data_IF_204454428004
#
_entry.id   IF_204454428004
#
_cell.length_a   1.000
_cell.length_b   1.000
_cell.length_c   1.000
_cell.angle_alpha   90.00
_cell.angle_beta   90.00
_cell.angle_gamma   90.00
#
_symmetry.space_group_name_H-M   'P 1'
#
loop_
_entity.id
_entity.type
_entity.pdbx_description
1 polymer ?
#
# COMPACT_ATOMS: atom_id res chain seq x y z
N UNK A 1 92.48 31.70 1.12
CA UNK A 1 91.92 30.52 1.68
C UNK A 1 90.71 30.68 1.97
N UNK A 2 89.95 31.04 1.05
CA UNK A 2 88.51 31.66 1.29
C UNK A 2 87.58 30.34 1.16
N UNK A 3 86.97 30.28 3.15
CA UNK A 3 85.49 29.73 3.12
C UNK A 3 84.62 29.83 2.88
N UNK A 4 83.85 29.17 1.85
CA UNK A 4 82.58 29.28 1.00
C UNK A 4 81.80 28.72 2.43
N UNK A 5 80.93 29.78 2.71
CA UNK A 5 79.54 29.20 3.12
C UNK A 5 78.85 28.82 2.85
N UNK A 6 77.89 27.77 2.42
CA UNK A 6 77.02 27.46 2.14
C UNK A 6 75.76 27.66 2.54
N UNK A 7 74.22 28.84 2.86
CA UNK A 7 73.46 28.78 3.41
C UNK A 7 72.58 28.17 2.25
N UNK A 8 72.05 26.80 2.74
CA UNK A 8 71.22 26.05 2.38
C UNK A 8 69.91 26.78 2.81
N UNK A 9 69.15 27.47 2.21
CA UNK A 9 67.89 27.99 1.91
C UNK A 9 66.55 26.37 2.08
N UNK A 10 66.01 26.38 3.58
CA UNK A 10 64.91 25.43 4.05
C UNK A 10 63.76 25.69 3.27
N UNK A 11 63.12 25.73 2.04
CA UNK A 11 61.79 26.11 1.99
C UNK A 11 60.74 25.09 2.57
N UNK A 12 59.91 26.03 3.41
CA UNK A 12 58.72 25.16 4.27
C UNK A 12 58.14 25.53 3.35
N UNK A 13 57.90 24.16 2.02
CA UNK A 13 56.59 24.04 2.27
C UNK A 13 54.79 24.05 3.00
N UNK A 14 54.50 25.14 3.47
CA UNK A 14 53.49 25.33 4.31
C UNK A 14 52.36 24.57 3.78
N UNK A 15 51.90 23.36 3.62
CA UNK A 15 50.80 22.57 3.27
C UNK A 15 49.70 23.54 4.12
N UNK A 16 49.01 24.84 3.57
CA UNK A 16 47.75 25.46 4.19
C UNK A 16 46.48 24.29 3.88
N UNK A 17 46.15 23.13 4.59
CA UNK A 17 44.83 22.71 4.69
C UNK A 17 43.89 23.84 4.26
N UNK A 18 42.96 24.31 3.63
CA UNK A 18 42.15 25.61 3.18
C UNK A 18 41.62 24.62 3.67
N UNK A 19 40.45 25.44 5.27
CA UNK A 19 39.80 24.55 6.20
C UNK A 19 38.13 24.78 4.76
N UNK A 20 37.95 23.63 4.82
CA UNK A 20 36.75 22.98 4.09
C UNK A 20 35.77 24.18 4.19
N UNK A 21 34.98 24.70 3.69
CA UNK A 21 33.89 25.67 4.11
C UNK A 21 32.67 25.38 4.88
N UNK A 22 31.66 25.59 5.69
CA UNK A 22 30.70 24.46 5.81
C UNK A 22 29.54 24.17 4.99
N UNK A 23 29.81 25.00 3.73
CA UNK A 23 28.56 24.70 2.94
C UNK A 23 29.38 23.80 2.08
N UNK A 24 30.77 23.52 1.50
CA UNK A 24 30.92 22.40 0.74
C UNK A 24 31.26 20.93 1.85
N UNK A 25 30.99 21.05 2.66
CA UNK A 25 30.96 19.76 3.65
C UNK A 25 29.30 19.69 3.13
N UNK A 26 28.32 20.45 3.48
CA UNK A 26 26.92 20.13 3.45
C UNK A 26 27.27 19.11 1.96
N UNK A 27 27.23 20.50 0.78
CA UNK A 27 27.43 19.12 -0.37
C UNK A 27 28.02 18.08 -0.34
N UNK A 28 29.00 18.08 -0.12
CA UNK A 28 29.97 16.72 -0.02
C UNK A 28 28.85 15.48 0.90
N UNK A 29 27.79 15.91 1.70
CA UNK A 29 27.68 15.32 2.28
C UNK A 29 26.57 15.03 1.53
N UNK A 30 25.67 15.55 0.69
CA UNK A 30 24.82 15.39 -0.08
C UNK A 30 25.28 14.72 -1.55
N UNK A 31 26.47 14.77 -1.81
CA UNK A 31 26.79 13.94 -3.28
C UNK A 31 26.93 12.47 -2.77
N UNK A 32 27.73 12.51 -1.41
CA UNK A 32 27.73 11.04 -1.08
C UNK A 32 26.46 10.51 -0.33
N UNK A 33 25.51 10.64 -0.38
CA UNK A 33 24.26 10.33 0.15
C UNK A 33 23.48 10.00 -0.76
N UNK A 34 23.37 10.95 -1.84
CA UNK A 34 23.00 10.71 -3.76
C UNK A 34 24.09 9.14 -4.38
N UNK A 35 24.92 9.24 -4.00
CA UNK A 35 26.02 8.16 -4.42
C UNK A 35 25.51 6.76 -4.08
N UNK A 36 25.40 6.75 -2.31
CA UNK A 36 25.15 5.74 -1.46
C UNK A 36 23.78 5.29 -1.96
N UNK A 37 22.82 6.32 -2.12
CA UNK A 37 21.70 5.70 -2.75
C UNK A 37 21.25 5.08 -4.13
N UNK A 38 21.80 5.87 -4.94
CA UNK A 38 22.05 5.10 -6.31
C UNK A 38 23.00 3.67 -6.43
N UNK A 39 23.97 3.63 -5.40
CA UNK A 39 24.60 2.26 -5.07
C UNK A 39 23.97 1.01 -4.21
N UNK A 40 22.59 1.47 -3.98
CA UNK A 40 21.85 0.28 -3.28
C UNK A 40 22.04 0.51 -1.83
N UNK A 41 22.87 0.84 -1.24
CA UNK A 41 23.72 1.49 -0.07
C UNK A 41 22.27 2.48 0.80
N UNK A 42 21.15 2.29 1.02
CA UNK A 42 20.65 3.14 1.42
C UNK A 42 20.66 3.26 2.72
N UNK A 43 21.20 2.41 4.01
CA UNK A 43 21.69 2.80 5.22
C UNK A 43 22.54 3.96 5.45
N UNK A 44 23.59 4.02 4.47
CA UNK A 44 24.71 4.84 4.46
C UNK A 44 24.30 5.75 3.69
N UNK A 45 23.46 6.00 2.97
CA UNK A 45 22.39 7.60 2.16
C UNK A 45 21.90 7.77 3.18
N UNK A 46 20.80 7.31 3.83
CA UNK A 46 20.40 7.65 5.14
C UNK A 46 20.96 8.78 5.87
N UNK A 47 22.09 8.06 6.62
CA UNK A 47 23.17 9.08 7.78
C UNK A 47 23.55 10.21 6.86
N UNK A 48 24.18 10.14 6.06
CA UNK A 48 24.64 11.59 5.00
C UNK A 48 23.58 12.35 4.54
N UNK A 49 22.76 12.11 4.10
CA UNK A 49 21.31 12.97 3.91
C UNK A 49 20.29 13.77 4.92
N UNK A 50 20.72 12.41 6.33
CA UNK A 50 19.79 13.22 7.71
C UNK A 50 20.61 14.47 7.91
N UNK A 51 22.62 13.99 7.69
CA UNK A 51 22.98 14.89 8.13
C UNK A 51 22.87 16.77 7.51
N UNK A 52 22.39 16.46 6.13
CA UNK A 52 21.90 17.66 5.23
C UNK A 52 20.68 18.25 5.74
N UNK A 53 20.04 17.23 5.97
CA UNK A 53 18.58 17.84 6.88
C UNK A 53 18.52 18.40 7.78
N UNK A 54 19.11 18.31 8.62
CA UNK A 54 19.49 18.84 9.88
C UNK A 54 20.17 20.25 10.19
N UNK A 55 20.99 20.39 9.35
CA UNK A 55 22.79 21.03 9.35
C UNK A 55 22.18 22.41 8.45
N UNK A 56 21.21 22.39 7.36
CA UNK A 56 20.87 23.11 6.68
C UNK A 56 19.09 23.00 5.96
N UNK A 57 17.89 23.54 7.41
CA UNK A 57 16.91 23.52 6.96
C UNK A 57 16.35 24.49 6.19
N UNK A 58 15.10 24.05 5.18
CA UNK A 58 14.65 25.18 4.84
C UNK A 58 15.21 25.75 3.10
N UNK A 59 16.97 24.78 2.99
CA UNK A 59 17.61 25.16 1.56
C UNK A 59 16.82 24.10 0.49
N UNK A 60 16.81 24.44 -0.29
CA UNK A 60 16.73 23.54 -1.59
C UNK A 60 17.26 22.00 -1.63
N UNK A 61 18.67 21.98 -0.99
CA UNK A 61 19.35 21.08 -0.43
C UNK A 61 19.05 20.01 0.06
N UNK A 62 18.09 20.82 1.24
CA UNK A 62 17.83 20.09 2.18
C UNK A 62 16.49 19.39 2.11
N UNK A 63 15.71 20.15 0.86
CA UNK A 63 14.41 19.39 0.58
C UNK A 63 15.05 18.86 -0.20
N UNK A 64 15.94 18.35 -1.48
CA UNK A 64 16.73 17.30 -2.11
C UNK A 64 16.94 16.37 -1.49
N UNK A 65 17.78 16.55 -0.16
CA UNK A 65 18.36 15.65 0.85
C UNK A 65 16.94 14.67 0.96
N UNK A 66 15.74 15.41 1.83
CA UNK A 66 14.67 14.84 2.69
C UNK A 66 13.99 13.99 1.52
N UNK A 67 13.61 14.65 0.28
CA UNK A 67 13.07 13.20 -0.74
C UNK A 67 13.80 11.90 -0.94
N UNK A 68 15.03 12.10 -0.72
CA UNK A 68 16.13 11.02 -1.02
C UNK A 68 16.48 10.30 0.31
N UNK A 69 16.18 11.03 1.19
CA UNK A 69 15.98 10.35 2.85
C UNK A 69 14.69 9.25 2.51
N UNK A 70 13.61 9.99 2.19
CA UNK A 70 12.29 8.93 2.06
C UNK A 70 12.34 7.79 1.26
N UNK A 71 12.95 8.09 0.08
CA UNK A 71 13.23 7.50 -0.42
C UNK A 71 14.04 5.79 -0.21
N UNK A 72 15.55 6.44 0.39
CA UNK A 72 16.09 5.42 1.36
C UNK A 72 15.54 4.70 2.35
N UNK A 73 14.43 5.51 2.96
CA UNK A 73 12.97 4.75 4.13
C UNK A 73 12.46 3.57 3.43
N UNK A 74 12.54 4.09 2.23
CA UNK A 74 11.33 3.21 1.36
C UNK A 74 11.64 2.09 0.80
N UNK A 75 12.92 1.70 0.26
CA UNK A 75 13.92 1.25 0.00
C UNK A 75 14.43 0.07 0.85
N UNK A 76 14.71 0.52 2.33
CA UNK A 76 15.01 -0.32 3.54
C UNK A 76 13.46 -0.91 4.21
N UNK A 77 12.34 -0.51 3.40
CA UNK A 77 10.64 -1.18 3.72
C UNK A 77 10.24 -0.49 5.37
N UNK A 78 11.50 0.70 5.68
CA UNK A 78 10.67 1.61 6.80
C UNK A 78 9.96 2.55 6.31
N UNK A 79 8.71 2.48 6.50
CA UNK A 79 7.82 3.12 5.32
C UNK A 79 6.58 4.03 6.14
N UNK A 80 6.82 3.75 7.48
CA UNK A 80 6.62 4.87 8.23
C UNK A 80 7.35 6.34 8.46
N UNK A 81 8.75 5.78 8.54
CA UNK A 81 9.58 7.32 8.47
C UNK A 81 9.58 7.67 6.90
N UNK A 82 9.38 6.70 6.13
CA UNK A 82 9.89 7.37 4.36
C UNK A 82 8.04 8.30 4.50
N UNK A 83 6.83 7.50 4.93
CA UNK A 83 5.67 8.59 4.54
C UNK A 83 6.27 10.01 5.33
N UNK A 84 6.76 9.90 6.35
CA UNK A 84 6.97 11.07 7.30
C UNK A 84 7.98 12.36 6.47
N UNK A 85 9.10 11.65 5.70
CA UNK A 85 10.18 12.50 5.27
C UNK A 85 9.15 13.02 4.09
N UNK A 86 8.57 11.96 2.92
CA UNK A 86 7.75 12.68 2.36
C UNK A 86 6.68 13.71 2.24
N UNK A 87 6.24 13.34 3.77
CA UNK A 87 5.04 14.61 4.03
C UNK A 87 5.73 15.82 4.42
N UNK A 88 6.99 16.02 5.03
CA UNK A 88 8.38 17.26 5.24
C UNK A 88 8.16 17.59 3.82
N UNK A 89 8.49 16.70 3.11
CA UNK A 89 9.13 17.53 1.77
C UNK A 89 7.85 18.44 0.96
N UNK A 90 6.69 17.34 0.99
CA UNK A 90 5.43 18.18 0.70
C UNK A 90 5.20 19.20 1.28
N UNK A 91 5.36 19.44 2.30
CA UNK A 91 4.46 20.30 2.99
C UNK A 91 6.02 21.92 2.52
N UNK A 92 6.72 21.84 2.49
CA UNK A 92 7.88 22.87 2.28
C UNK A 92 8.59 22.93 0.49
N UNK A 93 7.93 21.96 -0.12
CA UNK A 93 8.17 21.92 -1.68
C UNK A 93 7.60 22.97 -2.14
N UNK A 94 8.01 23.62 -3.14
CA UNK A 94 7.38 25.20 -4.33
C UNK A 94 6.90 24.20 -5.48
N UNK A 95 7.19 23.19 -6.11
CA UNK A 95 7.18 22.56 -7.38
C UNK A 95 5.26 21.72 -7.08
N UNK A 96 4.32 21.85 -7.79
CA UNK A 96 3.55 21.15 -7.63
C UNK A 96 4.25 19.57 -8.01
N UNK A 97 4.63 19.50 -9.60
CA UNK A 97 5.10 18.09 -9.67
C UNK A 97 5.32 17.28 -8.58
N UNK A 98 6.98 18.04 -8.25
CA UNK A 98 7.68 16.94 -7.13
C UNK A 98 6.59 17.18 -5.75
N UNK A 99 6.02 17.76 -5.67
CA UNK A 99 4.51 17.65 -4.54
C UNK A 99 3.32 16.43 -4.68
N UNK A 100 3.01 16.74 -5.78
CA UNK A 100 2.47 15.36 -6.17
C UNK A 100 2.75 14.10 -6.47
N UNK A 101 4.42 14.22 -6.28
CA UNK A 101 5.11 13.08 -6.40
C UNK A 101 5.09 12.35 -5.42
N UNK A 102 5.60 13.04 -4.12
CA UNK A 102 5.72 13.09 -2.65
C UNK A 102 4.51 13.11 -1.95
N UNK A 103 2.95 12.84 -2.58
CA UNK A 103 2.07 12.27 -2.24
C UNK A 103 1.70 11.30 -2.67
N UNK A 104 1.56 10.93 -3.49
CA UNK A 104 2.19 9.30 -4.13
C UNK A 104 2.80 8.66 -3.72
N UNK A 105 4.13 8.83 -3.22
CA UNK A 105 5.06 7.93 -2.46
C UNK A 105 4.43 7.98 -0.57
N UNK A 106 3.44 8.70 -0.66
CA UNK A 106 3.01 8.54 0.84
C UNK A 106 2.31 7.56 0.69
N UNK A 107 0.81 7.61 -0.05
CA UNK A 107 -0.05 6.54 -0.58
C UNK A 107 0.48 5.17 -0.90
N UNK A 108 1.92 4.92 -1.62
CA UNK A 108 2.88 3.86 -1.85
C UNK A 108 3.35 3.45 -0.27
N UNK A 109 3.56 4.11 0.58
CA UNK A 109 4.14 3.80 2.43
C UNK A 109 2.76 3.24 2.59
N UNK A 110 1.90 3.85 2.50
CA UNK A 110 0.58 3.15 3.00
C UNK A 110 0.04 1.87 2.82
N UNK A 111 0.23 1.93 0.90
CA UNK A 111 -0.20 -0.05 0.74
C UNK A 111 0.69 -1.01 1.28
N UNK A 112 2.16 -0.60 1.51
CA UNK A 112 2.87 -1.46 1.60
C UNK A 112 2.63 -1.66 3.05
N UNK A 113 2.10 -0.79 4.27
CA UNK A 113 2.17 -1.14 5.50
C UNK A 113 0.28 -1.96 5.62
N UNK A 114 -0.55 -2.37 4.84
CA UNK A 114 -1.17 -2.87 4.68
C UNK A 114 -1.04 -4.24 4.59
N UNK A 115 -1.37 -4.53 5.64
CA UNK A 115 -1.49 -6.04 6.14
C UNK A 115 -1.84 -7.44 4.93
N UNK A 116 -1.88 -8.70 5.44
CA UNK A 116 -2.53 -9.60 4.40
C UNK A 116 -3.88 -9.77 5.22
N UNK A 117 -5.11 -9.88 4.79
CA UNK A 117 -6.63 -10.08 5.19
C UNK A 117 -6.93 -11.11 6.50
N UNK A 118 -5.57 -11.93 6.77
CA UNK A 118 -5.97 -12.29 8.38
C UNK A 118 -5.95 -11.40 9.30
N UNK A 119 -5.01 -10.44 9.38
CA UNK A 119 -4.29 -10.02 10.06
C UNK A 119 -5.27 -8.80 10.27
N UNK A 120 -5.59 -7.37 11.41
CA UNK A 120 -5.89 -6.47 11.26
C UNK A 120 -5.72 -5.32 10.03
N UNK A 121 -6.79 -4.17 9.84
CA UNK A 121 -7.11 -3.83 8.63
C UNK A 121 -7.02 -2.84 8.78
N UNK A 122 -6.56 -1.92 9.78
CA UNK A 122 -6.84 -0.59 10.00
C UNK A 122 -5.84 -0.26 8.88
N UNK A 123 -4.80 -0.20 8.84
CA UNK A 123 -3.45 0.30 7.70
C UNK A 123 -4.52 0.15 6.43
N UNK A 124 -4.81 -1.21 6.00
CA UNK A 124 -5.46 -1.13 4.52
C UNK A 124 -6.61 -0.43 4.73
N UNK A 125 -7.48 0.14 5.33
CA UNK A 125 -8.31 1.29 5.36
C UNK A 125 -8.01 2.66 5.29
N UNK A 126 -6.68 3.09 5.89
CA UNK A 126 -6.28 4.16 5.80
C UNK A 126 -5.02 4.58 4.28
N UNK A 127 -4.81 3.23 3.92
CA UNK A 127 -4.32 3.47 2.62
C UNK A 127 -5.02 3.26 1.58
N UNK A 128 -6.69 3.44 1.49
CA UNK A 128 -7.87 3.52 0.94
C UNK A 128 -7.93 5.17 1.33
N UNK A 129 -8.43 5.54 2.04
CA UNK A 129 -8.44 7.15 2.65
C UNK A 129 -7.37 7.89 1.95
N UNK A 130 -6.01 7.74 1.75
CA UNK A 130 -4.94 8.27 1.66
C UNK A 130 -4.94 8.53 -0.11
N UNK A 131 -5.67 7.30 -0.69
CA UNK A 131 -5.48 7.10 -2.15
C UNK A 131 -6.59 7.66 -2.75
N UNK A 132 -7.49 7.83 -2.14
CA UNK A 132 -9.18 8.58 -2.32
C UNK A 132 -8.44 10.31 -2.18
N UNK A 133 -7.91 10.76 -1.51
CA UNK A 133 -7.60 12.11 -1.04
C UNK A 133 -6.34 12.32 -1.76
N UNK A 134 -5.46 11.16 -2.26
CA UNK A 134 -4.40 11.56 -3.76
C UNK A 134 -5.54 11.98 -5.00
N UNK A 135 -6.53 11.43 -5.13
CA UNK A 135 -7.19 11.42 -6.25
C UNK A 135 -7.92 12.33 -6.45
N UNK A 136 -8.66 13.22 -5.08
CA UNK A 136 -9.10 14.53 -5.30
C UNK A 136 -8.18 15.53 -5.62
N UNK A 137 -7.31 15.53 -4.84
CA UNK A 137 -6.14 16.65 -4.80
C UNK A 137 -5.62 16.66 -6.12
N UNK A 138 -5.52 15.83 -6.91
CA UNK A 138 -4.67 15.62 -7.67
C UNK A 138 -5.06 15.19 -9.43
N UNK A 139 -6.82 15.42 -9.41
CA UNK A 139 -6.82 14.32 -10.27
C UNK A 139 -6.61 14.61 -12.16
N UNK A 140 -5.83 15.26 -12.21
CA UNK A 140 -5.25 14.94 -13.55
C UNK A 140 -3.77 14.27 -13.53
N UNK A 141 -3.28 13.75 -12.67
CA UNK A 141 -2.34 13.34 -12.06
C UNK A 141 -2.47 11.74 -13.19
N UNK A 142 -0.78 11.75 -13.94
CA UNK A 142 -0.65 10.40 -14.30
C UNK A 142 -0.74 8.91 -13.28
N UNK A 143 -0.56 9.33 -11.99
CA UNK A 143 -0.70 7.85 -11.40
C UNK A 143 -2.89 7.63 -10.80
N UNK A 144 -3.43 8.83 -10.91
CA UNK A 144 -4.74 8.62 -10.72
C UNK A 144 -5.00 7.08 -11.22
N UNK A 145 -5.03 6.75 -12.44
CA UNK A 145 -5.51 5.27 -12.35
C UNK A 145 -5.11 4.35 -11.78
N UNK A 146 -3.31 4.24 -11.55
CA UNK A 146 -2.84 3.18 -10.75
C UNK A 146 -3.21 3.71 -9.11
N UNK A 147 -3.98 4.71 -8.69
CA UNK A 147 -4.31 4.73 -7.27
C UNK A 147 -5.56 4.17 -7.08
N UNK A 148 -7.03 4.58 -8.15
CA UNK A 148 -8.03 3.84 -8.27
C UNK A 148 -7.77 2.28 -8.58
N UNK A 149 -6.73 1.38 -9.40
CA UNK A 149 -6.96 0.23 -9.28
C UNK A 149 -6.33 -0.34 -7.81
N UNK A 150 -4.91 0.21 -7.07
CA UNK A 150 -4.72 0.12 -5.56
C UNK A 150 -6.23 -0.36 -4.50
N UNK A 151 -6.96 0.82 -4.81
CA UNK A 151 -8.04 1.03 -4.58
C UNK A 151 -8.81 -0.17 -4.40
N UNK A 152 -9.63 -0.73 -5.56
CA UNK A 152 -9.77 -1.79 -6.27
C UNK A 152 -9.30 -2.44 -5.64
N UNK A 153 -7.83 -3.36 -5.36
CA UNK A 153 -7.48 -4.30 -4.58
C UNK A 153 -7.16 -4.27 -3.18
N UNK A 154 -7.53 -3.38 -2.76
CA UNK A 154 -7.53 -2.73 -0.98
C UNK A 154 -8.95 -3.19 -1.01
N UNK A 155 -10.23 -2.96 -1.50
CA UNK A 155 -11.39 -3.08 -0.95
C UNK A 155 -11.88 -4.81 -1.12
N UNK A 156 -11.28 -5.05 -2.11
CA UNK A 156 -11.45 -6.71 -2.52
C UNK A 156 -10.66 -7.45 -1.37
N UNK A 157 -9.12 -7.38 -0.76
CA UNK A 157 -8.78 -7.46 0.22
C UNK A 157 -9.81 -7.48 1.93
N UNK A 158 -10.54 -6.47 1.76
CA UNK A 158 -11.36 -6.56 2.87
C UNK A 158 -12.70 -7.20 2.70
N UNK A 159 -13.32 -7.41 1.31
CA UNK A 159 -14.19 -7.92 1.02
C UNK A 159 -13.89 -9.74 1.22
N UNK A 160 -12.84 -10.03 1.35
CA UNK A 160 -12.11 -11.31 1.30
C UNK A 160 -11.97 -11.66 2.91
N UNK A 161 -11.52 -10.58 3.66
CA UNK A 161 -11.92 -10.86 5.23
C UNK A 161 -13.07 -11.31 5.69
N UNK A 162 -14.04 -9.96 5.36
CA UNK A 162 -15.91 -10.11 5.43
C UNK A 162 -16.22 -11.62 5.21
N UNK A 163 -15.88 -12.33 3.92
CA UNK A 163 -15.97 -13.43 3.61
C UNK A 163 -15.33 -15.02 4.08
N UNK A 164 -14.49 -14.29 4.59
CA UNK A 164 -13.76 -15.88 5.50
C UNK A 164 -14.26 -15.74 6.56
N UNK A 165 -14.60 -14.45 7.17
CA UNK A 165 -15.62 -14.34 8.74
C UNK A 165 -16.93 -15.45 8.63
N UNK A 166 -17.59 -15.23 7.00
CA UNK A 166 -18.95 -15.72 7.16
C UNK A 166 -18.57 -17.11 7.28
N UNK A 167 -17.64 -17.63 6.30
CA UNK A 167 -17.26 -18.99 6.07
C UNK A 167 -16.80 -19.57 7.24
N UNK A 168 -15.83 -19.19 8.18
CA UNK A 168 -15.95 -19.52 9.58
C UNK A 168 -17.01 -19.75 9.99
N UNK A 169 -18.31 -19.11 10.26
CA UNK A 169 -19.80 -19.06 10.86
C UNK A 169 -20.68 -20.03 10.11
N UNK A 170 -20.00 -20.15 8.86
CA UNK A 170 -20.81 -21.36 8.10
C UNK A 170 -20.26 -22.88 8.86
N UNK A 171 -19.34 -23.02 9.45
CA UNK A 171 -18.27 -24.06 9.42
C UNK A 171 -19.06 -24.48 10.82
N UNK A 172 -19.45 -23.04 12.08
CA UNK A 172 -19.49 -23.65 13.08
C UNK A 172 -21.16 -23.67 13.29
N UNK A 173 -21.94 -23.38 11.98
CA UNK A 173 -22.99 -23.74 12.09
C UNK A 173 -23.97 -22.49 12.47
N UNK A 174 -23.30 -21.26 12.74
CA UNK A 174 -24.07 -19.87 12.99
C UNK A 174 -24.58 -19.62 11.74
N UNK A 175 -25.73 -19.55 11.09
CA UNK A 175 -25.84 -18.95 9.97
C UNK A 175 -26.58 -17.67 10.02
N UNK A 176 -27.24 -17.38 10.72
CA UNK A 176 -27.63 -15.88 11.15
C UNK A 176 -26.55 -15.10 10.99
N UNK A 177 -25.18 -15.46 11.82
CA UNK A 177 -23.60 -14.98 11.78
C UNK A 177 -23.22 -14.99 10.47
N UNK A 178 -23.14 -16.07 9.29
CA UNK A 178 -22.88 -15.81 8.44
C UNK A 178 -23.81 -14.92 7.58
N UNK A 179 -24.54 -14.58 7.92
CA UNK A 179 -25.52 -13.75 6.46
C UNK A 179 -25.06 -12.68 6.86
N UNK A 180 -24.91 -11.90 8.52
CA UNK A 180 -24.30 -10.56 8.78
C UNK A 180 -22.77 -10.23 7.72
N UNK A 181 -22.15 -11.27 7.81
CA UNK A 181 -20.92 -11.17 6.79
C UNK A 181 -21.26 -10.94 5.56
N UNK A 182 -21.79 -11.62 5.46
CA UNK A 182 -21.94 -12.21 3.39
C UNK A 182 -22.96 -10.81 3.13
N UNK A 183 -23.90 -10.27 3.70
CA UNK A 183 -24.31 -9.11 3.62
C UNK A 183 -23.70 -7.71 3.57
N UNK A 184 -22.73 -7.82 4.45
CA UNK A 184 -21.60 -7.27 4.71
C UNK A 184 -20.82 -6.65 3.43
N UNK A 185 -20.65 -7.57 2.74
CA UNK A 185 -19.59 -7.71 1.56
C UNK A 185 -20.49 -7.17 0.16
N UNK A 186 -21.97 -7.43 0.15
CA UNK A 186 -22.98 -6.80 -0.79
C UNK A 186 -22.98 -5.53 -0.80
N UNK A 187 -22.93 -4.78 0.52
CA UNK A 187 -23.31 -3.67 0.67
C UNK A 187 -22.37 -2.82 0.67
N UNK A 188 -20.91 -3.22 1.08
CA UNK A 188 -19.70 -2.47 1.51
C UNK A 188 -19.07 -2.37 0.75
N UNK A 189 -18.84 -3.77 -0.19
CA UNK A 189 -18.03 -4.47 -0.91
C UNK A 189 -18.53 -4.71 -2.36
N UNK A 190 -19.77 -4.33 -3.06
CA UNK A 190 -20.53 -4.10 -3.86
C UNK A 190 -19.92 -4.66 -5.28
N UNK A 191 -18.57 -3.42 -5.87
CA UNK A 191 -18.00 -3.62 -6.97
C UNK A 191 -16.50 -4.47 -6.76
N UNK A 192 -16.57 -5.63 -5.91
CA UNK A 192 -15.71 -6.28 -5.93
C UNK A 192 -15.94 -7.73 -6.61
N UNK A 193 -14.84 -8.39 -7.58
CA UNK A 193 -14.70 -9.57 -7.95
C UNK A 193 -15.49 -10.92 -6.92
N UNK A 194 -15.79 -11.10 -5.87
CA UNK A 194 -15.95 -11.71 -5.11
C UNK A 194 -17.78 -11.92 -4.82
N UNK A 195 -18.32 -10.89 -5.43
CA UNK A 195 -19.63 -10.49 -4.97
C UNK A 195 -21.01 -11.69 -5.16
N UNK A 196 -20.39 -12.48 -6.74
CA UNK A 196 -21.36 -13.31 -7.46
C UNK A 196 -20.57 -14.85 -6.21
N UNK A 197 -19.48 -14.74 -5.61
CA UNK A 197 -18.89 -16.14 -4.71
C UNK A 197 -20.05 -15.55 -3.40
N UNK A 198 -20.14 -14.75 -2.93
CA UNK A 198 -21.02 -14.18 -2.02
C UNK A 198 -22.33 -14.99 -2.35
N UNK A 199 -23.15 -14.09 -3.52
CA UNK A 199 -24.52 -14.70 -4.08
C UNK A 199 -24.92 -16.11 -3.53
N UNK A 200 -24.01 -17.05 -4.35
CA UNK A 200 -24.16 -18.38 -4.19
C UNK A 200 -23.85 -18.68 -2.60
N UNK A 201 -23.20 -18.42 -2.02
CA UNK A 201 -23.09 -18.67 -0.51
C UNK A 201 -24.34 -18.84 0.26
N UNK A 202 -24.70 -17.37 -0.24
CA UNK A 202 -26.13 -17.38 0.67
C UNK A 202 -27.25 -18.11 0.24
N UNK A 203 -27.21 -18.17 -1.31
CA UNK A 203 -28.05 -19.42 -1.86
C UNK A 203 -28.06 -20.99 -0.81
N UNK A 204 -26.61 -21.19 -0.77
CA UNK A 204 -26.09 -22.52 -0.08
C UNK A 204 -26.77 -22.05 1.42
N UNK A 205 -25.96 -21.46 1.98
CA UNK A 205 -26.60 -21.18 3.16
C UNK A 205 -27.88 -21.35 3.35
N UNK A 206 -29.29 -20.97 2.60
CA UNK A 206 -30.54 -21.25 2.75
C UNK A 206 -30.47 -22.40 2.32
N UNK A 207 -30.03 -23.11 1.42
CA UNK A 207 -30.09 -24.74 1.44
C UNK A 207 -29.83 -25.95 2.62
N UNK A 208 -28.59 -25.21 3.13
CA UNK A 208 -28.34 -26.00 4.37
C UNK A 208 -29.00 -25.96 5.33
N UNK A 209 -30.04 -25.32 5.68
CA UNK A 209 -31.21 -24.96 6.54
C UNK A 209 -32.17 -25.87 6.01
N UNK A 210 -32.21 -26.11 5.19
CA UNK A 210 -33.69 -26.81 3.76
C UNK A 210 -34.31 -25.85 3.87
N UNK A 211 -34.14 -24.79 3.56
CA UNK A 211 -35.03 -23.90 2.91
C UNK A 211 -35.02 -23.45 1.90
N UNK A 212 -35.80 -23.97 0.96
CA UNK A 212 -35.48 -24.20 -0.28
C UNK A 212 -36.32 -23.46 -1.13
N UNK A 213 -37.55 -22.76 -0.95
CA UNK A 213 -38.10 -21.95 -1.20
C UNK A 213 -37.73 -19.69 -1.00
N UNK A 214 -36.77 -20.39 0.58
CA UNK A 214 -35.76 -18.89 0.31
C UNK A 214 -34.88 -18.40 -0.59
N UNK A 215 -33.87 -19.86 -0.21
CA UNK A 215 -32.77 -19.95 -1.41
C UNK A 215 -33.65 -19.81 -3.02
N UNK A 216 -34.18 -19.98 -3.42
CA UNK A 216 -35.34 -19.77 -4.26
C UNK A 216 -35.53 -18.59 -5.00
N UNK A 217 -36.29 -17.96 -3.90
CA UNK A 217 -36.56 -16.68 -4.01
C UNK A 217 -35.61 -15.41 -4.15
N UNK A 218 -34.91 -15.78 -3.20
CA UNK A 218 -33.82 -14.78 -3.24
C UNK A 218 -32.41 -15.17 -4.34
N UNK A 219 -32.21 -16.13 -5.26
CA UNK A 219 -31.93 -16.06 -6.12
C UNK A 219 -32.58 -15.46 -7.31
N UNK A 220 -34.01 -15.22 -7.66
CA UNK A 220 -34.42 -14.82 -8.42
C UNK A 220 -34.70 -13.60 -8.44
N UNK A 221 -34.29 -12.76 -6.90
CA UNK A 221 -34.24 -11.44 -7.08
C UNK A 221 -32.53 -10.98 -7.07
N UNK A 222 -32.11 -11.92 -6.92
CA UNK A 222 -30.76 -11.44 -7.12
C UNK A 222 -29.74 -11.66 -8.72
N UNK A 223 -30.73 -12.39 -9.65
CA UNK A 223 -30.30 -12.71 -10.74
C UNK A 223 -29.71 -12.23 -11.84
N UNK A 224 -30.13 -11.19 -11.76
CA UNK A 224 -29.87 -10.15 -12.42
C UNK A 224 -28.57 -8.85 -12.25
N UNK A 225 -28.12 -9.43 -10.83
CA UNK A 225 -27.12 -8.89 -10.33
C UNK A 225 -25.88 -9.84 -10.05
N UNK A 226 -25.59 -10.54 -11.22
CA UNK A 226 -25.01 -11.98 -11.11
C UNK A 226 -23.89 -10.95 -12.23
N UNK A 227 -22.37 -10.93 -12.29
CA UNK A 227 -21.63 -10.54 -13.06
C UNK A 227 -21.03 -11.55 -13.95
N UNK A 228 -21.17 -13.05 -13.62
CA UNK A 228 -20.39 -13.87 -14.00
C UNK A 228 -22.07 -14.95 -14.11
N UNK A 229 -22.17 -14.82 -15.72
CA UNK A 229 -22.74 -16.31 -16.13
C UNK A 229 -22.38 -17.61 -15.95
N UNK A 230 -21.15 -17.85 -15.32
CA UNK A 230 -20.97 -19.16 -14.91
C UNK A 230 -21.54 -19.45 -13.59
N UNK A 231 -21.21 -18.30 -12.72
CA UNK A 231 -21.61 -18.33 -11.19
C UNK A 231 -23.30 -18.25 -11.07
N UNK A 232 -23.56 -17.92 -11.91
CA UNK A 232 -25.13 -17.61 -12.02
C UNK A 232 -25.84 -19.41 -12.23
N UNK A 233 -25.21 -19.58 -13.40
CA UNK A 233 -25.73 -21.14 -13.87
C UNK A 233 -25.26 -22.03 -12.41
N UNK A 234 -23.89 -22.02 -12.41
CA UNK A 234 -24.00 -22.90 -11.04
C UNK A 234 -24.71 -22.58 -9.40
N UNK A 235 -25.06 -21.53 -9.45
CA UNK A 235 -26.01 -21.03 -8.37
C UNK A 235 -27.62 -22.09 -8.58
N UNK A 236 -28.18 -21.76 -9.87
CA UNK A 236 -29.00 -21.81 -10.44
C UNK A 236 -29.49 -23.17 -10.14
N UNK A 237 -27.96 -24.31 -10.93
CA UNK A 237 -27.94 -25.76 -10.54
C UNK A 237 -28.48 -26.39 -9.04
N UNK A 238 -27.25 -25.42 -8.31
CA UNK A 238 -27.63 -25.83 -6.65
C UNK A 238 -29.23 -26.01 -6.20
N UNK A 239 -29.84 -24.82 -6.78
CA UNK A 239 -30.90 -25.12 -6.30
C UNK A 239 -32.00 -25.81 -7.10
N UNK A 240 -31.76 -26.60 -8.33
CA UNK A 240 -32.48 -27.56 -9.12
C UNK A 240 -32.08 -28.58 -8.26
N UNK A 241 -30.90 -29.01 -8.08
CA UNK A 241 -30.69 -30.16 -7.51
C UNK A 241 -31.00 -30.64 -6.38
N UNK A 242 -30.88 -29.32 -5.48
CA UNK A 242 -32.04 -29.56 -3.96
C UNK A 242 -33.46 -29.97 -4.30
N UNK A 243 -34.28 -29.37 -5.06
CA UNK A 243 -35.43 -29.65 -5.68
C UNK A 243 -35.63 -30.62 -6.23
N UNK A 244 -35.01 -31.30 -6.33
CA UNK A 244 -34.56 -32.83 -7.23
C UNK A 244 -34.45 -34.19 -6.05
N UNK A 245 -34.11 -33.45 -4.82
CA UNK A 245 -33.72 -34.17 -3.71
C UNK A 245 -32.28 -35.15 -3.84
N UNK A 246 -31.61 -34.42 -4.71
CA UNK A 246 -30.00 -34.68 -4.74
C UNK A 246 -29.53 -33.57 -3.90
N UNK A 247 -28.54 -34.55 -2.91
CA UNK A 247 -27.91 -33.75 -1.79
C UNK A 247 -26.98 -32.77 -2.25
N UNK A 248 -26.39 -32.07 -1.10
CA UNK A 248 -25.39 -30.99 -1.12
C UNK A 248 -24.04 -31.39 -1.29
N UNK A 249 -23.79 -32.81 -1.20
CA UNK A 249 -22.76 -33.55 -0.55
C UNK A 249 -21.29 -33.31 -1.31
N UNK A 250 -21.47 -32.51 -2.85
CA UNK A 250 -20.58 -32.50 -3.39
C UNK A 250 -19.76 -30.57 -2.82
N UNK A 251 -21.04 -29.95 -2.59
CA UNK A 251 -20.42 -28.86 -2.39
C UNK A 251 -20.20 -28.23 -0.60
N UNK A 252 -20.79 -29.23 0.20
CA UNK A 252 -20.46 -29.18 1.29
C UNK A 252 -18.75 -29.59 1.96
N UNK A 253 -18.27 -30.28 1.06
CA UNK A 253 -17.21 -30.66 1.19
C UNK A 253 -15.79 -29.69 0.79
N UNK A 254 -16.20 -28.58 0.15
CA UNK A 254 -15.73 -27.28 -0.19
C UNK A 254 -15.70 -25.96 0.56
N UNK A 255 -17.13 -26.18 1.56
CA UNK A 255 -17.01 -25.15 2.90
C UNK A 255 -16.26 -26.18 4.20
N UNK A 256 -16.11 -27.31 4.55
CA UNK A 256 -15.63 -28.16 5.18
C UNK A 256 -13.68 -28.22 5.54
#
# INVERSE_FOLDING_TARGET
MYKLKIITLIFFLGCSATKMSFIDELQLKFDKGEQFYNSGKYTRAKDELQFVVMNNPGSQMALDAQYLLGESHFELKEYEDAALEFDRFARFSQSYERTESARFRICECAINMSNSFQKDQTNTIEAIDRLQEFIEDYPSSKNTDAASNEITSLRLKLAKKEFESARLYLKLEEYDSALIYLNNVLTQYYDTEIVDEVRLTIVFLYLLQNEVELATSYLENQEAKFVSAEKLKETQNLVSNMKNGLGLSEYIRLYK
#
